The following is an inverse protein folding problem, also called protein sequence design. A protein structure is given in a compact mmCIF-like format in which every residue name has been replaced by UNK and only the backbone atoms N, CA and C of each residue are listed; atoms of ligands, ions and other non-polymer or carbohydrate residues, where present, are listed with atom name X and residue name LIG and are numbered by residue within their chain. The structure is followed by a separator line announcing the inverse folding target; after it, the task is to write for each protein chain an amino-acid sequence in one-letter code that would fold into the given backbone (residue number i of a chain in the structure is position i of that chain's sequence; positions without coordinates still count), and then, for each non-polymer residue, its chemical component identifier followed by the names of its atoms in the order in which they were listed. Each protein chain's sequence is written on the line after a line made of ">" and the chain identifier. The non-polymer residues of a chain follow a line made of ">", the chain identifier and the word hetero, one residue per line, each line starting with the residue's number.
data_IF_035059084817
#
_entry.id   IF_035059084817
#
_cell.length_a   1.000
_cell.length_b   1.000
_cell.length_c   1.000
_cell.angle_alpha   90.00
_cell.angle_beta   90.00
_cell.angle_gamma   90.00
#
_symmetry.space_group_name_H-M   'P 1'
#
loop_
_entity.id
_entity.type
_entity.pdbx_description
1 polymer ?
#
# COMPACT_ATOMS: atom_id res chain seq x y z
N UNK A 1 -15.34 17.91 55.28
CA UNK A 1 -14.96 18.22 53.74
C UNK A 1 -13.93 18.81 54.09
N UNK A 2 -12.46 18.29 53.50
CA UNK A 2 -11.36 19.36 53.31
C UNK A 2 -11.22 20.20 52.32
N UNK A 3 -10.61 20.96 53.28
CA UNK A 3 -10.03 22.55 52.79
C UNK A 3 -8.89 22.10 51.91
N UNK A 4 -8.77 22.18 50.63
CA UNK A 4 -7.47 22.06 49.76
C UNK A 4 -7.03 23.41 49.73
N UNK A 5 -6.33 23.50 50.42
CA UNK A 5 -5.31 24.93 50.16
C UNK A 5 -4.33 24.70 48.90
N UNK A 6 -4.18 25.71 47.77
CA UNK A 6 -3.38 25.60 46.42
C UNK A 6 -1.86 25.53 47.07
N UNK A 7 -1.01 24.95 46.35
CA UNK A 7 0.09 24.21 46.72
C UNK A 7 0.97 25.34 46.19
N UNK A 8 1.61 26.24 47.22
CA UNK A 8 2.35 27.27 46.07
C UNK A 8 3.94 27.17 45.56
N UNK A 9 3.88 26.16 44.72
CA UNK A 9 5.21 25.49 44.64
C UNK A 9 5.41 24.45 42.81
N UNK A 10 4.07 25.44 42.27
CA UNK A 10 4.06 25.41 41.24
C UNK A 10 4.99 26.62 40.12
N UNK A 11 6.39 26.20 40.81
CA UNK A 11 6.95 26.99 39.48
C UNK A 11 7.09 26.38 38.52
N UNK A 12 6.38 27.02 37.12
CA UNK A 12 6.40 26.44 36.08
C UNK A 12 7.67 27.04 35.13
N UNK A 13 8.62 26.68 34.93
CA UNK A 13 9.56 27.32 34.09
C UNK A 13 9.32 27.34 32.96
N UNK A 14 8.95 28.77 32.58
CA UNK A 14 8.69 29.56 31.39
C UNK A 14 10.45 29.89 30.87
N UNK A 15 10.78 29.10 30.07
CA UNK A 15 11.49 29.01 29.20
C UNK A 15 11.77 30.25 28.25
N UNK A 16 12.48 31.12 29.36
CA UNK A 16 12.83 32.68 28.19
C UNK A 16 14.05 32.79 27.47
N UNK A 17 13.79 32.08 26.46
CA UNK A 17 14.67 31.94 24.89
C UNK A 17 14.49 33.22 24.69
N UNK A 18 15.36 34.18 24.26
CA UNK A 18 15.16 35.19 23.49
C UNK A 18 14.21 34.56 21.78
N UNK A 19 13.23 34.35 21.60
CA UNK A 19 12.32 34.70 20.31
C UNK A 19 12.94 35.22 19.57
N UNK A 20 13.82 34.72 18.55
CA UNK A 20 14.49 35.98 17.44
C UNK A 20 12.98 35.95 16.94
N UNK A 21 12.23 37.32 16.80
CA UNK A 21 10.99 37.43 16.21
C UNK A 21 10.99 38.14 14.90
N UNK A 22 12.31 37.86 14.39
CA UNK A 22 12.39 38.40 12.90
C UNK A 22 12.53 37.11 12.03
N UNK A 23 11.58 35.72 12.37
CA UNK A 23 11.42 34.60 11.73
C UNK A 23 10.02 34.11 11.69
N UNK A 24 9.37 34.87 12.69
CA UNK A 24 7.61 34.57 12.85
C UNK A 24 6.89 35.39 11.43
N UNK A 25 6.65 33.73 11.02
CA UNK A 25 6.01 33.83 9.55
C UNK A 25 4.60 33.62 10.15
N UNK A 26 4.04 35.48 10.24
CA UNK A 26 2.59 35.32 10.54
C UNK A 26 1.89 34.41 10.00
N UNK A 27 1.45 33.17 10.73
CA UNK A 27 0.19 32.31 10.45
C UNK A 27 -0.91 33.54 9.38
N UNK A 28 -0.68 33.60 8.14
CA UNK A 28 -2.32 33.77 7.48
C UNK A 28 -3.30 32.91 7.79
N UNK A 29 -4.59 33.72 7.43
CA UNK A 29 -5.76 33.72 8.23
C UNK A 29 -6.32 32.37 7.55
N UNK A 30 -5.51 31.82 6.68
CA UNK A 30 -5.81 30.59 5.95
C UNK A 30 -5.17 28.69 6.56
N UNK A 31 -4.46 29.41 7.19
CA UNK A 31 -3.73 28.24 8.49
C UNK A 31 -4.44 28.02 9.56
N UNK A 32 -5.76 28.94 9.59
CA UNK A 32 -6.78 28.28 10.63
C UNK A 32 -7.36 27.20 9.88
N UNK A 33 -6.64 25.99 10.29
CA UNK A 33 -6.80 24.72 9.93
C UNK A 33 -8.40 24.59 10.53
N UNK A 34 -9.40 24.57 9.70
CA UNK A 34 -10.85 24.86 10.46
C UNK A 34 -11.33 23.28 10.75
N UNK A 35 -12.06 23.44 11.95
CA UNK A 35 -12.39 22.54 13.12
C UNK A 35 -12.65 21.25 12.07
N UNK A 36 -13.21 21.05 11.29
CA UNK A 36 -13.79 20.38 10.59
C UNK A 36 -12.61 18.97 10.06
N UNK A 37 -11.74 20.10 9.33
CA UNK A 37 -10.63 19.22 8.76
C UNK A 37 -9.59 18.51 9.64
N UNK A 38 -9.66 19.09 10.76
CA UNK A 38 -9.40 18.43 12.19
C UNK A 38 -10.13 17.03 12.31
N UNK A 39 -10.88 17.26 12.62
CA UNK A 39 -12.28 16.15 13.22
C UNK A 39 -12.10 15.01 11.87
N UNK A 40 -12.28 15.56 10.64
CA UNK A 40 -11.62 14.21 9.53
C UNK A 40 -10.43 13.80 9.31
N UNK A 41 -9.18 14.53 9.54
CA UNK A 41 -8.05 13.91 9.84
C UNK A 41 -8.04 12.74 11.53
N UNK A 42 -8.57 13.10 12.47
CA UNK A 42 -8.17 12.42 13.74
C UNK A 42 -9.59 10.98 13.12
N UNK A 43 -10.51 11.11 12.50
CA UNK A 43 -11.54 9.95 12.61
C UNK A 43 -10.36 9.24 11.22
N UNK A 44 -10.00 9.83 10.37
CA UNK A 44 -9.11 9.06 9.15
C UNK A 44 -7.93 8.43 10.32
N UNK A 45 -7.27 8.95 11.15
CA UNK A 45 -5.93 8.18 12.03
C UNK A 45 -6.82 7.19 12.79
N UNK A 46 -7.88 7.12 13.41
CA UNK A 46 -9.00 6.30 14.09
C UNK A 46 -8.83 4.96 13.66
N UNK A 47 -9.54 4.95 12.34
CA UNK A 47 -9.53 4.13 11.30
C UNK A 47 -8.72 3.31 10.69
N UNK A 48 -7.70 4.19 11.01
CA UNK A 48 -6.30 3.63 10.09
C UNK A 48 -5.50 2.80 11.38
N UNK A 49 -5.96 3.02 12.81
CA UNK A 49 -5.63 2.53 13.69
C UNK A 49 -6.46 1.21 14.08
N UNK A 50 -7.84 1.01 13.92
CA UNK A 50 -8.98 0.01 13.95
C UNK A 50 -8.43 -0.96 12.96
N UNK A 51 -8.01 -0.64 11.27
CA UNK A 51 -8.15 -1.53 10.60
C UNK A 51 -6.19 -1.69 10.21
N UNK A 52 -5.54 -1.39 11.27
CA UNK A 52 -4.25 -1.80 11.40
C UNK A 52 -3.10 -1.80 10.09
N UNK A 53 -2.13 -2.27 10.22
CA UNK A 53 -0.86 -1.82 9.32
C UNK A 53 -1.51 -1.73 8.03
N UNK A 54 -1.12 -0.83 6.97
CA UNK A 54 -1.38 -0.93 5.55
C UNK A 54 -0.37 -1.99 4.95
N UNK A 55 -1.47 -3.09 4.24
CA UNK A 55 -1.14 -3.97 3.02
C UNK A 55 0.00 -3.48 2.10
N UNK A 56 -0.02 -2.49 1.58
CA UNK A 56 1.08 -1.86 0.68
C UNK A 56 2.32 -1.92 1.34
N UNK A 57 2.68 -1.27 2.59
CA UNK A 57 3.76 -1.42 3.37
C UNK A 57 4.77 -2.67 3.58
N UNK A 58 3.74 -3.68 3.19
CA UNK A 58 4.58 -5.12 2.82
C UNK A 58 5.24 -5.49 2.00
N UNK A 59 4.59 -5.12 0.94
CA UNK A 59 5.15 -5.48 -0.75
C UNK A 59 6.39 -4.50 -0.98
N UNK A 60 6.14 -3.31 -0.40
CA UNK A 60 7.40 -2.49 -0.77
C UNK A 60 9.04 -3.05 0.10
N UNK A 61 8.46 -3.63 1.65
CA UNK A 61 9.90 -3.88 1.92
C UNK A 61 10.25 -5.31 1.19
N UNK A 62 9.38 -6.07 0.39
CA UNK A 62 9.68 -7.36 -0.64
C UNK A 62 10.70 -7.31 -1.75
N UNK A 63 10.73 -6.01 -2.09
CA UNK A 63 11.12 -5.68 -3.43
C UNK A 63 12.66 -5.34 -2.99
N UNK A 64 13.80 -6.54 -3.18
CA UNK A 64 15.52 -6.07 -3.35
C UNK A 64 15.48 -4.95 -4.28
N UNK A 65 15.95 -3.76 -3.80
CA UNK A 65 16.78 -2.48 -4.73
C UNK A 65 17.73 -3.54 -5.87
N UNK A 66 16.77 -3.24 -7.10
CA UNK A 66 17.50 -3.61 -8.42
C UNK A 66 18.92 -3.22 -8.23
N UNK A 67 20.03 -3.69 -8.49
CA UNK A 67 21.47 -3.40 -8.45
C UNK A 67 21.07 -2.12 -10.38
N UNK A 68 21.19 -1.65 -10.08
CA UNK A 68 21.12 -0.53 -11.56
C UNK A 68 21.96 -1.07 -12.31
N UNK A 69 21.49 -1.69 -13.22
CA UNK A 69 22.32 -2.19 -14.44
C UNK A 69 23.48 -1.31 -15.16
N UNK A 70 24.42 -2.35 -15.20
CA UNK A 70 25.84 -1.40 -15.58
C UNK A 70 25.92 -1.10 -16.95
N UNK A 71 24.98 -1.31 -17.45
CA UNK A 71 24.56 -0.51 -19.16
C UNK A 71 23.77 1.18 -18.51
N UNK A 72 23.29 1.29 -17.98
CA UNK A 72 22.93 2.30 -17.25
C UNK A 72 23.63 3.18 -16.65
N UNK A 73 25.02 2.60 -15.89
CA UNK A 73 25.94 3.61 -15.33
C UNK A 73 27.11 3.93 -17.07
N UNK A 74 27.35 3.52 -18.21
CA UNK A 74 27.84 3.42 -19.25
C UNK A 74 27.44 4.34 -19.77
N UNK A 75 25.92 4.35 -20.32
CA UNK A 75 25.04 5.53 -21.19
C UNK A 75 24.84 6.48 -20.29
N UNK A 76 25.21 6.48 -19.18
CA UNK A 76 25.51 8.15 -18.29
C UNK A 76 26.86 8.97 -18.54
N UNK A 77 27.74 7.74 -18.98
CA UNK A 77 29.13 8.73 -19.46
C UNK A 77 29.51 9.04 -20.93
N UNK A 78 28.76 8.14 -21.97
CA UNK A 78 28.78 8.19 -23.41
C UNK A 78 27.87 9.26 -23.25
N UNK A 79 26.65 9.89 -23.04
CA UNK A 79 25.53 11.11 -23.26
C UNK A 79 26.67 12.29 -23.10
N UNK A 80 27.82 12.63 -22.40
CA UNK A 80 28.25 13.70 -22.10
C UNK A 80 29.54 13.77 -23.47
N UNK A 81 29.80 12.95 -23.65
CA UNK A 81 31.19 13.25 -24.95
C UNK A 81 30.55 13.23 -26.24
N UNK A 82 29.66 12.92 -26.50
CA UNK A 82 28.47 13.18 -27.89
C UNK A 82 28.24 14.70 -27.85
N UNK A 83 27.80 15.64 -26.91
CA UNK A 83 27.43 16.76 -27.38
C UNK A 83 28.80 17.89 -27.52
N UNK A 84 29.87 17.34 -26.81
CA UNK A 84 30.90 18.17 -26.90
C UNK A 84 31.52 17.89 -28.36
N UNK A 85 31.27 16.62 -29.41
CA UNK A 85 31.72 16.61 -30.80
C UNK A 85 31.04 17.79 -31.64
N UNK A 86 29.66 17.77 -31.58
CA UNK A 86 29.31 18.66 -32.20
C UNK A 86 29.47 20.08 -32.63
N UNK A 87 29.99 21.02 -32.30
CA UNK A 87 30.87 21.91 -32.17
C UNK A 87 32.17 22.18 -32.97
N UNK A 88 32.59 21.53 -33.69
CA UNK A 88 33.79 21.56 -34.57
C UNK A 88 33.86 21.02 -36.19
N UNK A 89 32.31 20.67 -36.45
CA UNK A 89 32.38 20.24 -37.97
C UNK A 89 31.13 21.56 -38.36
N UNK A 90 31.96 22.27 -39.41
CA UNK A 90 31.51 23.59 -39.85
C UNK A 90 30.59 23.33 -40.98
N UNK A 91 30.24 22.47 -40.62
CA UNK A 91 29.15 21.76 -42.11
C UNK A 91 28.11 21.92 -42.16
N UNK A 92 26.89 22.71 -42.37
CA UNK A 92 25.89 22.95 -42.09
C UNK A 92 24.92 21.81 -42.26
N UNK A 93 25.61 21.05 -43.48
CA UNK A 93 24.58 19.62 -43.38
C UNK A 93 24.95 18.69 -42.51
N UNK A 94 25.63 18.25 -42.45
CA UNK A 94 26.20 17.06 -41.21
C UNK A 94 25.34 17.67 -39.84
N UNK A 95 24.92 19.15 -39.29
CA UNK A 95 24.13 19.52 -38.66
C UNK A 95 22.83 19.39 -38.34
N UNK A 96 22.33 19.14 -39.85
CA UNK A 96 21.25 18.79 -40.31
C UNK A 96 20.68 17.21 -40.31
N UNK A 97 21.76 16.42 -40.73
CA UNK A 97 21.81 14.78 -40.56
C UNK A 97 22.03 14.65 -39.12
N UNK A 98 22.34 14.96 -38.33
CA UNK A 98 22.67 14.63 -36.77
C UNK A 98 21.78 15.28 -36.03
N UNK A 99 20.53 16.03 -36.24
CA UNK A 99 19.44 16.44 -34.96
C UNK A 99 18.25 15.57 -35.95
N UNK A 100 18.35 15.18 -36.88
CA UNK A 100 17.22 14.33 -37.31
C UNK A 100 17.77 12.71 -36.53
N UNK A 101 18.53 12.16 -36.89
CA UNK A 101 19.25 11.10 -36.53
C UNK A 101 19.02 11.32 -34.81
N UNK A 102 19.05 12.41 -34.25
CA UNK A 102 19.14 12.47 -32.57
C UNK A 102 17.76 12.90 -32.33
N UNK A 103 17.07 13.22 -33.21
CA UNK A 103 15.09 13.25 -32.25
C UNK A 103 14.82 11.75 -32.94
N UNK A 104 15.16 11.09 -33.85
CA UNK A 104 14.55 9.97 -34.14
C UNK A 104 14.78 8.63 -33.02
N UNK A 105 16.40 8.75 -33.03
CA UNK A 105 16.78 8.05 -31.72
C UNK A 105 15.84 8.20 -30.27
N UNK A 106 16.05 9.52 -30.03
CA UNK A 106 15.48 10.01 -28.62
C UNK A 106 13.94 9.62 -28.79
N UNK A 107 12.92 9.74 -30.36
CA UNK A 107 11.00 9.19 -30.05
C UNK A 107 12.00 7.55 -30.35
N UNK A 108 12.37 6.71 -30.36
CA UNK A 108 12.76 5.56 -30.55
C UNK A 108 12.64 5.17 -29.25
N UNK A 109 13.40 5.85 -28.66
CA UNK A 109 13.94 5.45 -26.66
C UNK A 109 12.29 5.68 -26.05
N UNK A 110 11.98 7.30 -26.17
CA UNK A 110 10.72 7.38 -25.53
C UNK A 110 9.54 6.55 -26.14
N UNK A 111 9.79 5.94 -27.20
CA UNK A 111 8.18 5.10 -27.41
C UNK A 111 8.43 3.65 -27.26
N UNK A 112 9.84 3.58 -26.86
CA UNK A 112 10.12 2.28 -25.93
C UNK A 112 10.23 2.04 -24.59
N UNK A 113 10.13 3.20 -24.09
CA UNK A 113 10.16 3.08 -22.52
C UNK A 113 8.48 3.54 -22.59
N UNK A 114 7.34 4.01 -23.55
CA UNK A 114 5.96 4.25 -23.57
C UNK A 114 5.23 2.68 -24.14
N UNK A 115 6.14 1.72 -25.44
CA UNK A 115 5.84 0.47 -25.88
C UNK A 115 6.58 -0.48 -25.03
N UNK A 116 6.81 -0.47 -23.58
CA UNK A 116 7.64 -1.70 -22.65
C UNK A 116 6.38 -3.10 -23.09
N UNK A 117 6.95 -3.81 -23.89
CA UNK A 117 5.14 -5.00 -23.25
C UNK A 117 5.40 -4.67 -22.22
N UNK A 118 4.27 -5.38 -21.46
CA UNK A 118 4.33 -5.46 -20.30
C UNK A 118 4.79 -7.34 -20.00
N UNK A 119 5.39 -7.13 -20.28
CA UNK A 119 6.33 -8.84 -21.01
C UNK A 119 7.48 -8.72 -21.16
N UNK A 120 8.50 -8.40 -20.47
CA UNK A 120 8.87 -9.06 -19.54
C UNK A 120 8.78 -9.67 -17.89
N UNK A 121 8.28 -10.46 -17.64
CA UNK A 121 7.52 -11.44 -16.43
C UNK A 121 8.91 -11.54 -15.62
N UNK A 122 9.47 -10.75 -15.41
CA UNK A 122 9.95 -11.28 -14.20
C UNK A 122 8.78 -11.55 -13.29
N UNK A 123 9.14 -13.17 -12.96
CA UNK A 123 7.80 -13.92 -12.20
C UNK A 123 7.76 -12.40 -11.01
N UNK A 124 6.70 -11.99 -10.90
CA UNK A 124 6.31 -11.36 -9.30
C UNK A 124 5.34 -12.41 -8.77
N UNK A 125 6.12 -12.92 -7.97
CA UNK A 125 5.88 -14.37 -7.14
C UNK A 125 4.55 -13.36 -5.77
N UNK A 126 4.40 -12.13 -6.33
CA UNK A 126 3.82 -11.79 -5.36
C UNK A 126 2.63 -10.81 -5.86
N UNK A 127 1.82 -10.09 -4.25
CA UNK A 127 0.46 -9.42 -4.79
C UNK A 127 1.17 -8.42 -5.61
N UNK A 128 0.29 -7.44 -6.79
CA UNK A 128 0.29 -6.24 -7.25
C UNK A 128 0.63 -5.19 -6.13
N UNK A 129 1.10 -4.21 -6.20
CA UNK A 129 1.92 -3.28 -5.01
C UNK A 129 0.52 -2.27 -5.53
N UNK A 130 0.44 -1.94 -7.06
CA UNK A 130 -0.80 -0.99 -6.79
C UNK A 130 -2.09 -1.29 -6.20
N UNK A 131 -2.30 -2.16 -6.74
CA UNK A 131 -3.38 -2.92 -6.23
C UNK A 131 -4.23 -2.87 -4.61
N UNK A 132 -2.73 -3.04 -4.17
CA UNK A 132 -2.53 -3.44 -2.24
C UNK A 132 -2.32 -1.96 -1.78
N UNK A 133 -1.77 -0.65 -2.89
CA UNK A 133 -2.14 0.78 -2.32
C UNK A 133 -3.58 1.17 -2.63
N UNK A 134 -3.78 0.82 -3.83
CA UNK A 134 -5.21 1.36 -4.36
C UNK A 134 -6.01 0.67 -2.97
N UNK A 135 -6.20 -0.66 -2.59
CA UNK A 135 -7.11 -1.08 -1.57
C UNK A 135 -7.16 -0.79 0.00
N UNK A 136 -5.52 -0.22 0.41
CA UNK A 136 -5.29 0.29 1.46
C UNK A 136 -6.04 2.06 1.78
N UNK A 137 -5.94 2.60 0.43
CA UNK A 137 -6.71 3.84 0.18
C UNK A 137 -8.68 3.89 0.55
N UNK A 138 -8.91 2.71 -0.56
CA UNK A 138 -10.19 2.55 -0.01
C UNK A 138 -10.61 1.95 1.13
N UNK A 139 -10.10 0.76 2.33
CA UNK A 139 -10.23 0.79 3.18
C UNK A 139 -10.10 1.92 4.44
N UNK A 140 -9.64 2.93 4.45
CA UNK A 140 -9.30 3.84 4.90
C UNK A 140 -10.50 4.78 4.94
N UNK A 141 -10.95 4.98 3.31
CA UNK A 141 -12.15 5.27 2.98
C UNK A 141 -13.45 4.87 3.71
N UNK A 142 -13.37 3.60 3.67
CA UNK A 142 -14.55 2.76 3.87
C UNK A 142 -14.88 2.59 5.02
N UNK A 143 -13.46 2.65 6.09
CA UNK A 143 -13.89 2.14 7.80
C UNK A 143 -14.85 2.75 8.74
N UNK A 144 -15.19 4.08 8.23
CA UNK A 144 -16.32 4.76 9.13
C UNK A 144 -17.98 4.51 8.77
N UNK A 145 -17.74 4.01 7.32
CA UNK A 145 -18.95 3.32 6.91
C UNK A 145 -19.25 1.79 7.17
N UNK A 146 -18.34 1.12 7.94
CA UNK A 146 -18.27 0.17 8.35
C UNK A 146 -19.45 -0.61 9.23
N UNK A 147 -20.05 -1.92 9.73
CA UNK A 147 -20.63 -2.01 10.34
C UNK A 147 -19.83 -3.07 11.25
N UNK A 148 -20.30 -3.59 12.46
CA UNK A 148 -18.91 -4.25 13.35
C UNK A 148 -18.49 -5.39 12.92
N UNK A 149 -19.53 -5.95 11.81
CA UNK A 149 -19.51 -7.56 11.52
C UNK A 149 -18.52 -7.63 10.31
N UNK A 150 -18.59 -6.14 9.17
CA UNK A 150 -17.91 -6.64 8.28
C UNK A 150 -16.18 -5.56 8.34
N UNK A 151 -16.20 -5.20 9.60
CA UNK A 151 -14.83 -4.40 10.36
C UNK A 151 -13.73 -5.73 10.40
N UNK A 152 -14.59 -6.72 10.99
CA UNK A 152 -14.01 -8.10 11.64
C UNK A 152 -13.76 -8.78 10.21
N UNK A 153 -14.47 -8.66 9.32
CA UNK A 153 -14.54 -9.56 8.45
C UNK A 153 -13.30 -9.55 7.56
N UNK A 154 -12.75 -7.51 7.41
CA UNK A 154 -11.60 -7.11 6.89
C UNK A 154 -10.83 -7.50 7.23
N UNK A 155 -10.42 -7.08 8.92
CA UNK A 155 -9.42 -7.40 9.87
C UNK A 155 -8.77 -8.70 9.64
N UNK A 156 -9.79 -9.82 9.22
CA UNK A 156 -9.49 -11.09 8.95
C UNK A 156 -8.95 -11.73 7.29
N UNK A 157 -9.59 -10.51 7.05
CA UNK A 157 -8.95 -10.72 5.20
C UNK A 157 -7.28 -10.12 4.58
N UNK A 158 -7.44 -9.10 6.01
CA UNK A 158 -6.42 -8.30 5.32
C UNK A 158 -4.97 -9.26 6.67
N UNK A 159 -5.20 -10.03 7.56
CA UNK A 159 -4.34 -10.88 7.79
C UNK A 159 -4.20 -12.29 6.96
N UNK A 160 -5.08 -12.41 6.34
CA UNK A 160 -4.54 -13.55 5.23
C UNK A 160 -3.95 -13.31 4.25
N UNK A 161 -4.51 -11.75 3.31
CA UNK A 161 -3.42 -10.93 2.68
C UNK A 161 -2.09 -10.52 3.11
N UNK A 162 -1.40 -10.65 4.31
CA UNK A 162 -0.24 -10.47 5.25
C UNK A 162 0.44 -11.63 4.84
N UNK A 163 -0.37 -13.02 5.33
CA UNK A 163 0.13 -14.29 5.07
C UNK A 163 0.74 -14.70 3.50
N UNK A 164 -0.16 -14.46 2.53
CA UNK A 164 0.32 -14.01 1.11
C UNK A 164 1.35 -13.33 0.81
N UNK A 165 1.26 -12.37 1.08
CA UNK A 165 2.68 -11.47 1.23
C UNK A 165 4.01 -11.40 1.76
N UNK A 166 4.23 -13.14 2.43
CA UNK A 166 5.35 -13.18 3.00
C UNK A 166 6.47 -13.82 1.93
N UNK A 167 7.60 -13.79 1.72
CA UNK A 167 8.54 -13.96 0.89
C UNK A 167 8.03 -15.70 0.14
N UNK A 168 7.90 -15.88 -1.33
CA UNK A 168 7.39 -17.37 -1.34
C UNK A 168 6.03 -17.86 -1.30
N UNK A 169 5.63 -16.87 -0.16
CA UNK A 169 4.16 -17.64 -0.59
C UNK A 169 3.37 -18.01 -1.20
N UNK A 170 3.17 -16.90 -2.16
CA UNK A 170 2.20 -16.86 -3.35
C UNK A 170 3.13 -17.98 -4.46
N UNK A 171 4.45 -17.76 -4.74
CA UNK A 171 4.96 -19.02 -5.11
C UNK A 171 4.71 -20.26 -5.09
N UNK A 172 4.93 -20.95 -3.63
CA UNK A 172 4.14 -21.90 -3.11
C UNK A 172 2.50 -22.53 -3.08
N UNK A 173 1.82 -21.68 -3.84
CA UNK A 173 0.64 -21.80 -3.89
C UNK A 173 0.06 -21.78 -5.30
N UNK A 174 -1.13 -23.22 -5.42
CA UNK A 174 -1.54 -23.51 -7.01
C UNK A 174 -1.71 -22.43 -7.66
N UNK A 175 -1.70 -22.27 -9.07
CA UNK A 175 -1.78 -21.23 -10.25
C UNK A 175 -3.83 -20.47 -9.42
N UNK A 176 -4.47 -21.51 -9.64
CA UNK A 176 -5.26 -21.01 -9.63
C UNK A 176 -5.63 -20.45 -8.41
N UNK A 177 -4.96 -20.49 -6.66
CA UNK A 177 -5.13 -20.24 -5.76
C UNK A 177 -4.79 -18.82 -5.53
N UNK A 178 -3.29 -18.46 -6.13
CA UNK A 178 -2.68 -17.82 -6.65
C UNK A 178 -3.61 -16.32 -7.39
N UNK A 179 -3.86 -17.04 -8.54
CA UNK A 179 -4.82 -15.76 -9.55
C UNK A 179 -6.26 -15.72 -8.34
N UNK A 180 -6.99 -16.37 -7.36
CA UNK A 180 -7.56 -15.97 -6.40
C UNK A 180 -7.57 -14.79 -5.38
N UNK A 181 -6.53 -15.14 -4.84
CA UNK A 181 -5.61 -14.31 -3.87
C UNK A 181 -5.32 -13.08 -4.71
N UNK A 182 -5.14 -13.17 -5.62
CA UNK A 182 -4.57 -11.93 -7.11
C UNK A 182 -5.75 -11.28 -6.60
N UNK A 183 -6.96 -11.79 -7.67
CA UNK A 183 -8.55 -11.46 -7.85
C UNK A 183 -8.80 -10.96 -6.24
N UNK A 184 -8.98 -11.42 -5.31
CA UNK A 184 -9.33 -10.71 -4.15
C UNK A 184 -8.84 -9.32 -4.02
N UNK A 185 -7.71 -9.14 -4.26
CA UNK A 185 -7.26 -7.99 -3.95
C UNK A 185 -7.58 -7.15 -4.63
N UNK A 186 -7.01 -7.37 -6.17
CA UNK A 186 -7.65 -5.88 -7.57
C UNK A 186 -8.79 -6.28 -7.76
N UNK A 187 -10.04 -6.70 -7.72
CA UNK A 187 -11.49 -6.85 -7.97
C UNK A 187 -12.52 -7.14 -6.82
N UNK A 188 -12.40 -8.14 -6.60
CA UNK A 188 -13.88 -8.94 -5.56
C UNK A 188 -14.00 -7.70 -3.98
N UNK A 189 -12.99 -7.78 -3.33
CA UNK A 189 -13.02 -6.83 -1.95
C UNK A 189 -13.38 -5.79 -2.70
N UNK A 190 -12.76 -5.10 -3.29
CA UNK A 190 -12.66 -3.71 -3.97
C UNK A 190 -14.37 -3.30 -4.33
N UNK A 191 -14.92 -4.10 -5.28
CA UNK A 191 -15.93 -3.92 -5.94
C UNK A 191 -17.22 -4.26 -4.91
N UNK A 192 -16.99 -5.04 -3.76
CA UNK A 192 -17.89 -5.21 -2.65
C UNK A 192 -17.80 -4.03 -1.76
N UNK A 193 -16.85 -3.29 -1.31
CA UNK A 193 -16.25 -2.29 -1.04
C UNK A 193 -17.19 -0.91 -1.84
N UNK A 194 -17.00 -1.09 -2.60
CA UNK A 194 -17.41 0.36 -3.43
C UNK A 194 -18.75 -0.16 -3.74
N UNK A 195 -19.60 -1.38 -4.19
CA UNK A 195 -21.04 -1.67 -4.35
C UNK A 195 -21.79 -0.92 -2.97
N UNK A 196 -20.90 -1.70 -1.89
CA UNK A 196 -21.83 -0.99 -0.50
C UNK A 196 -21.40 0.24 -0.25
N UNK A 197 -20.46 1.35 -0.72
CA UNK A 197 -20.31 2.73 -0.46
C UNK A 197 -20.81 3.46 -1.15
N UNK A 198 -21.76 3.15 -2.41
CA UNK A 198 -22.78 3.80 -3.24
C UNK A 198 -24.13 3.52 -2.46
N UNK A 199 -23.82 2.78 -1.75
CA UNK A 199 -25.44 2.67 -0.89
C UNK A 199 -25.68 3.58 -0.01
N UNK A 200 -26.80 4.75 -0.25
CA UNK A 200 -27.12 5.91 0.72
C UNK A 200 -27.14 5.18 2.16
N UNK A 201 -26.35 5.88 2.93
CA UNK A 201 -26.21 5.50 4.92
C UNK A 201 -27.11 4.87 5.18
N UNK A 202 -28.60 6.04 5.00
CA UNK A 202 -29.94 5.76 5.55
C UNK A 202 -30.47 4.30 5.10
N UNK A 203 -30.22 3.86 4.19
CA UNK A 203 -30.54 2.89 3.08
C UNK A 203 -30.07 1.58 3.46
N UNK A 204 -28.62 1.66 4.33
CA UNK A 204 -27.50 0.13 4.40
C UNK A 204 -28.54 -0.80 5.41
N UNK A 205 -28.86 0.14 6.15
CA UNK A 205 -29.16 -0.93 7.60
C UNK A 205 -31.21 -1.83 7.13
N UNK A 206 -31.55 -1.20 6.19
CA UNK A 206 -33.04 -1.09 5.21
C UNK A 206 -32.61 -2.52 4.50
N UNK A 207 -33.77 -3.17 4.66
CA UNK A 207 -33.52 -4.49 3.44
C UNK A 207 -33.85 -3.56 2.18
N UNK A 208 -33.00 -3.84 1.00
CA UNK A 208 -32.98 -3.91 -0.31
C UNK A 208 -34.30 -3.94 -1.57
N UNK A 209 -35.07 -4.99 -0.61
CA UNK A 209 -36.23 -5.47 -1.33
C UNK A 209 -37.09 -6.29 -0.27
N UNK A 210 -38.14 -6.21 -1.01
CA UNK A 210 -39.27 -7.33 -0.16
C UNK A 210 -39.06 -8.93 0.14
N UNK A 211 -38.40 -9.11 1.15
CA UNK A 211 -37.44 -10.31 1.72
C UNK A 211 -36.52 -10.26 1.12
N UNK A 212 -35.74 -9.08 0.79
CA UNK A 212 -34.56 -9.29 0.93
C UNK A 212 -33.48 -8.96 2.08
N UNK A 213 -31.82 -9.01 2.11
CA UNK A 213 -31.24 -9.19 2.74
C UNK A 213 -31.01 -7.53 3.09
N UNK A 214 -30.38 -6.74 3.91
CA UNK A 214 -30.10 -5.30 3.99
C UNK A 214 -28.62 -5.35 3.67
N UNK A 215 -28.32 -4.03 2.89
CA UNK A 215 -27.04 -3.97 2.17
C UNK A 215 -25.83 -4.61 3.43
N UNK A 216 -26.21 -3.95 4.77
CA UNK A 216 -24.77 -4.09 5.50
C UNK A 216 -24.58 -5.77 5.59
N UNK A 217 -25.92 -6.74 6.00
CA UNK A 217 -26.04 -8.55 6.02
C UNK A 217 -25.62 -8.50 4.57
N UNK A 218 -25.94 -8.32 3.17
CA UNK A 218 -25.41 -9.07 2.11
C UNK A 218 -23.50 -8.09 2.17
N UNK A 219 -22.95 -7.58 2.70
CA UNK A 219 -21.66 -6.99 2.70
C UNK A 219 -20.88 -8.09 3.44
N UNK A 220 -21.70 -8.50 4.53
CA UNK A 220 -21.10 -9.14 5.62
C UNK A 220 -21.00 -10.28 4.83
N UNK A 221 -21.85 -10.73 4.62
CA UNK A 221 -21.86 -12.19 4.01
C UNK A 221 -20.94 -12.50 2.72
N UNK A 222 -20.52 -11.20 2.19
CA UNK A 222 -19.80 -11.32 1.01
C UNK A 222 -18.40 -11.26 1.42
N UNK A 223 -17.96 -10.63 2.46
CA UNK A 223 -16.96 -10.65 3.03
C UNK A 223 -16.58 -11.65 3.65
N UNK A 224 -17.32 -12.80 4.65
CA UNK A 224 -17.09 -13.64 4.97
C UNK A 224 -16.96 -15.36 4.03
N UNK A 225 -17.57 -14.92 2.89
CA UNK A 225 -17.27 -15.59 1.87
C UNK A 225 -15.72 -15.51 1.47
N UNK A 226 -15.24 -14.33 1.14
CA UNK A 226 -14.16 -14.02 0.83
C UNK A 226 -13.02 -14.38 2.07
N UNK A 227 -13.37 -14.10 2.95
CA UNK A 227 -12.55 -14.63 4.20
C UNK A 227 -11.76 -16.08 4.31
N UNK A 228 -13.64 -16.97 4.03
CA UNK A 228 -13.08 -18.49 3.70
C UNK A 228 -12.62 -18.88 2.60
N UNK A 229 -13.13 -18.30 1.98
CA UNK A 229 -12.16 -18.46 -0.18
C UNK A 229 -11.29 -18.13 0.35
N UNK A 230 -10.61 -17.10 1.06
CA UNK A 230 -8.70 -17.23 0.79
C UNK A 230 -8.41 -18.38 2.62
N UNK A 231 -8.74 -18.38 3.57
CA UNK A 231 -8.49 -19.42 4.26
C UNK A 231 -8.08 -20.81 4.07
N UNK A 232 -8.95 -21.09 2.91
CA UNK A 232 -9.09 -22.44 2.58
C UNK A 232 -7.68 -22.44 1.41
N UNK A 233 -7.66 -21.42 0.91
CA UNK A 233 -6.40 -21.55 -0.08
C UNK A 233 -4.85 -21.51 0.20
N UNK A 234 -5.13 -20.60 1.64
CA UNK A 234 -3.69 -20.22 2.38
C UNK A 234 -3.35 -21.00 3.15
N UNK A 235 -4.75 -22.44 3.70
CA UNK A 235 -4.29 -23.06 4.31
C UNK A 235 -2.73 -24.14 4.34
N UNK A 236 -2.53 -24.57 3.18
CA UNK A 236 -1.20 -24.99 2.98
C UNK A 236 0.12 -24.41 3.62
N UNK A 237 0.04 -22.83 3.43
CA UNK A 237 0.89 -22.01 3.61
C UNK A 237 1.20 -22.16 5.17
N UNK A 238 -0.03 -22.50 6.23
CA UNK A 238 0.59 -22.41 7.42
C UNK A 238 0.26 -24.02 7.49
N UNK A 239 -0.19 -25.20 7.18
CA UNK A 239 0.33 -26.33 7.82
C UNK A 239 2.41 -26.45 7.35
N UNK A 240 2.31 -25.52 6.10
CA UNK A 240 3.77 -26.32 6.60
C UNK A 240 5.27 -25.07 7.18
N UNK A 241 4.57 -24.05 7.72
CA UNK A 241 5.11 -23.57 8.71
C UNK A 241 5.12 -24.33 9.90
N UNK A 242 3.76 -25.02 10.41
CA UNK A 242 3.76 -25.98 11.50
C UNK A 242 4.43 -26.80 11.03
N UNK A 243 4.35 -27.73 10.37
CA UNK A 243 5.04 -28.78 10.20
C UNK A 243 6.89 -28.50 10.33
N UNK A 244 7.21 -27.47 9.28
CA UNK A 244 8.75 -26.74 10.01
C UNK A 244 9.25 -26.50 11.41
N UNK A 245 8.06 -25.94 12.34
CA UNK A 245 8.25 -25.94 13.84
C UNK A 245 8.33 -27.17 14.66
N UNK A 246 7.74 -28.12 14.03
CA UNK A 246 7.51 -29.39 14.44
C UNK A 246 8.34 -30.46 14.61
N UNK A 247 9.22 -30.00 13.23
CA UNK A 247 10.49 -30.95 12.88
C UNK A 247 11.51 -30.09 13.63
N UNK A 248 11.75 -28.55 14.18
CA UNK A 248 12.74 -28.24 14.80
C UNK A 248 12.79 -28.43 16.08
N UNK A 249 11.91 -28.84 16.70
CA UNK A 249 10.95 -29.34 18.10
C UNK A 249 11.70 -30.58 18.44
N UNK A 250 11.65 -31.16 17.20
CA UNK A 250 12.03 -32.94 17.03
C UNK A 250 13.52 -32.88 17.39
N UNK A 251 14.02 -32.02 16.56
CA UNK A 251 15.27 -32.06 16.36
C UNK A 251 16.44 -31.71 17.31
N UNK A 252 15.63 -30.52 18.49
CA UNK A 252 16.26 -29.76 19.55
C UNK A 252 16.23 -31.37 20.72
N UNK A 253 14.80 -31.59 20.58
CA UNK A 253 14.39 -33.17 21.92
C UNK A 253 15.67 -34.18 21.28
N UNK A 254 15.95 -34.36 20.33
CA UNK A 254 17.07 -35.16 19.63
C UNK A 254 18.50 -34.55 20.37
N UNK A 255 18.86 -33.58 20.32
CA UNK A 255 19.67 -32.90 20.84
C UNK A 255 20.62 -32.93 22.45
N UNK A 256 19.36 -32.80 22.79
CA UNK A 256 19.31 -32.21 24.46
C UNK A 256 19.17 -33.42 25.32
N UNK A 257 19.31 -34.64 24.39
CA UNK A 257 19.65 -36.09 24.68
C UNK A 257 21.01 -36.90 25.01
N UNK A 258 22.00 -36.29 23.83
CA UNK A 258 23.27 -35.92 24.01
C UNK A 258 24.05 -35.30 24.61
#
# INVERSE_FOLDING_TARGET
>A
MPDRSPDPNSRLAVGSQPVNRRTRRVPTPDEVERPEVLQQRQQQLRAKHELGRPLAAGARAAQPAAPLPMAARVQAGLGVVSLSGALFVGDAIAIGVLAVVGTASLAWAARAVWRRPRGAVAEETGLPADALEALDGLLVRAAPALPAGATEAVKAIKAALLQAQQPGAMGALAPQDRLFVTQCVARYLPDSLEAYLRLPAARRAEPLGEGQPSGDAVLIEQLLTLQQGLARRLQPLQDEAAEALLRQQRFLQAKSRE
#
